data_IF_213426733827
#
_entry.id   IF_213426733827
#
_cell.length_a   1.000
_cell.length_b   1.000
_cell.length_c   1.000
_cell.angle_alpha   90.00
_cell.angle_beta   90.00
_cell.angle_gamma   90.00
#
_symmetry.space_group_name_H-M   'P 1'
#
loop_
_entity.id
_entity.type
_entity.pdbx_description
1 polymer ?
#
# COMPACT_ATOMS: atom_id res chain seq x y z
N UNK A 1 -2.72 5.75 -1.25
CA UNK A 1 -2.50 7.35 -1.67
C UNK A 1 -1.15 7.81 -0.58
N UNK A 2 -0.25 8.59 -0.99
CA UNK A 2 0.63 8.63 -0.09
C UNK A 2 1.37 10.25 -0.95
N UNK A 3 0.83 10.96 0.57
CA UNK A 3 1.26 12.48 0.39
C UNK A 3 2.70 12.98 0.82
N UNK A 4 4.07 12.23 0.32
CA UNK A 4 5.12 13.15 0.91
C UNK A 4 5.24 14.62 0.75
N UNK A 5 5.26 15.24 1.68
CA UNK A 5 5.05 16.88 2.20
C UNK A 5 6.47 17.54 1.79
N UNK A 6 7.16 16.82 1.44
CA UNK A 6 8.49 17.56 1.48
C UNK A 6 8.93 17.87 -0.24
N UNK A 7 7.97 17.35 -1.11
CA UNK A 7 8.02 17.22 -2.40
C UNK A 7 7.27 18.51 -3.32
N UNK A 8 5.79 18.05 -3.06
CA UNK A 8 4.51 19.03 -3.59
C UNK A 8 3.59 18.27 -2.13
N UNK A 9 2.94 19.79 -1.85
CA UNK A 9 1.88 19.98 -0.85
C UNK A 9 0.58 19.79 -1.31
N UNK A 10 0.19 19.26 -2.68
CA UNK A 10 -0.95 18.93 -3.20
C UNK A 10 -1.04 17.66 -4.23
N UNK A 11 0.09 17.62 -4.51
CA UNK A 11 -0.02 15.93 -5.22
C UNK A 11 0.06 14.49 -4.57
N UNK A 12 -0.86 13.79 -4.51
CA UNK A 12 -1.29 12.35 -4.06
C UNK A 12 -0.31 11.17 -5.44
N UNK A 13 -0.01 10.12 -4.44
CA UNK A 13 0.72 9.23 -5.46
C UNK A 13 0.59 8.13 -4.89
N UNK A 14 -0.20 7.19 -6.12
CA UNK A 14 -0.37 5.87 -5.24
C UNK A 14 1.17 4.83 -5.06
N UNK A 15 1.14 4.07 -3.99
CA UNK A 15 2.02 3.10 -4.09
C UNK A 15 1.30 1.72 -3.32
N UNK A 16 2.00 0.69 -3.80
CA UNK A 16 1.74 -0.48 -3.26
C UNK A 16 2.48 -0.87 -1.87
N UNK A 17 1.88 -1.01 -0.88
CA UNK A 17 2.71 -1.05 0.62
C UNK A 17 3.26 -2.77 0.55
N UNK A 18 4.23 -2.86 0.91
CA UNK A 18 5.20 -3.99 0.47
C UNK A 18 5.59 -4.44 1.71
N UNK A 19 5.34 -4.05 3.09
CA UNK A 19 4.60 -4.85 4.39
C UNK A 19 3.83 -5.61 4.69
N UNK A 20 3.58 -6.64 5.76
CA UNK A 20 2.97 -7.17 5.89
C UNK A 20 2.44 -6.60 7.42
N UNK A 21 1.34 -6.31 7.80
CA UNK A 21 0.73 -5.94 9.10
C UNK A 21 1.04 -7.47 10.54
N UNK A 22 1.25 -8.38 10.16
CA UNK A 22 1.40 -9.74 10.28
C UNK A 22 2.94 -9.81 10.96
N UNK A 23 3.89 -9.87 10.33
CA UNK A 23 5.68 -9.41 10.17
C UNK A 23 5.63 -8.13 10.76
N UNK A 24 5.48 -7.41 10.37
CA UNK A 24 6.15 -5.94 10.47
C UNK A 24 4.70 -4.96 10.68
N UNK A 25 4.34 -5.02 12.27
CA UNK A 25 2.96 -4.53 13.36
C UNK A 25 3.38 -3.23 13.11
N UNK A 26 4.11 -2.55 13.22
CA UNK A 26 4.70 -1.19 13.59
C UNK A 26 5.42 -0.42 12.42
N UNK A 27 5.63 -1.09 10.82
CA UNK A 27 6.57 -0.62 9.91
C UNK A 27 5.60 -0.68 8.54
N UNK A 28 5.63 0.68 7.81
CA UNK A 28 4.92 0.45 6.71
C UNK A 28 6.04 0.73 6.11
N UNK A 29 6.07 0.22 4.64
CA UNK A 29 7.10 -0.47 3.98
C UNK A 29 6.54 0.24 2.31
N UNK A 30 7.52 1.24 1.45
CA UNK A 30 6.87 1.06 0.24
C UNK A 30 7.96 1.49 -1.04
N UNK A 31 8.13 0.75 -1.70
CA UNK A 31 8.86 0.64 -2.90
C UNK A 31 8.68 1.73 -3.39
N UNK A 32 9.93 2.67 -4.41
CA UNK A 32 9.05 4.00 -5.32
C UNK A 32 10.79 3.66 -6.21
N UNK A 33 10.13 3.41 -7.31
CA UNK A 33 10.86 3.03 -8.12
C UNK A 33 10.94 4.78 -9.42
N UNK A 34 12.22 5.28 -9.53
CA UNK A 34 12.34 6.55 -10.29
C UNK A 34 12.22 6.40 -11.94
N UNK A 35 10.78 6.60 -12.15
CA UNK A 35 11.02 6.67 -13.32
C UNK A 35 9.73 7.87 -13.51
N UNK A 36 9.17 9.15 -12.77
CA UNK A 36 8.49 10.13 -13.21
C UNK A 36 9.29 11.43 -12.77
N UNK A 37 9.16 12.26 -12.91
CA UNK A 37 9.44 13.53 -12.46
C UNK A 37 9.47 13.70 -10.16
N UNK A 38 8.57 13.36 -10.38
CA UNK A 38 8.26 13.35 -8.86
C UNK A 38 9.23 12.84 -8.59
N UNK A 39 9.09 11.17 -8.95
CA UNK A 39 9.63 10.14 -8.01
C UNK A 39 11.25 10.35 -7.94
N UNK A 40 12.11 10.83 -8.94
CA UNK A 40 13.39 11.37 -9.59
C UNK A 40 13.54 12.24 -8.28
N UNK A 41 12.86 13.39 -8.37
CA UNK A 41 13.21 14.29 -7.06
C UNK A 41 13.05 14.08 -5.74
N UNK A 42 12.09 12.93 -5.68
CA UNK A 42 12.01 12.18 -4.20
C UNK A 42 13.79 11.44 -3.92
N UNK A 43 13.60 10.79 -5.30
CA UNK A 43 15.55 9.72 -4.94
C UNK A 43 16.54 10.56 -4.77
N UNK A 44 16.58 11.96 -5.59
CA UNK A 44 17.40 12.41 -5.74
C UNK A 44 18.03 13.42 -4.02
N UNK A 45 16.75 13.85 -3.36
CA UNK A 45 16.82 14.51 -2.26
C UNK A 45 16.80 13.80 -1.21
N UNK A 46 16.34 12.39 -0.82
CA UNK A 46 16.76 11.18 -0.62
C UNK A 46 18.17 10.62 -0.74
N UNK A 47 19.01 11.02 -1.69
CA UNK A 47 20.30 10.69 -1.91
C UNK A 47 21.32 11.79 -1.48
N UNK A 48 20.60 13.28 -1.53
CA UNK A 48 21.71 13.58 -1.41
C UNK A 48 21.63 14.33 0.11
N UNK A 49 20.73 14.10 0.96
CA UNK A 49 20.92 14.36 2.25
C UNK A 49 21.02 13.17 3.12
N UNK A 50 22.37 13.16 3.35
CA UNK A 50 23.09 12.39 4.41
C UNK A 50 22.45 12.31 5.84
N UNK A 51 21.32 13.24 6.17
CA UNK A 51 20.88 13.50 7.84
C UNK A 51 19.30 13.91 7.96
N UNK A 52 18.44 13.01 6.36
CA UNK A 52 17.30 13.59 6.94
C UNK A 52 17.19 12.41 8.16
N UNK A 53 17.16 12.57 9.21
CA UNK A 53 16.20 11.85 10.54
C UNK A 53 14.55 11.28 10.24
N UNK A 54 14.09 12.34 9.37
CA UNK A 54 12.70 12.32 9.43
C UNK A 54 12.19 12.97 8.01
N UNK A 55 10.75 11.98 8.06
CA UNK A 55 10.65 12.30 6.55
C UNK A 55 8.52 12.62 6.90
N UNK A 56 8.02 14.01 6.93
CA UNK A 56 6.82 14.67 7.46
C UNK A 56 5.85 13.30 5.88
N UNK A 57 4.95 12.06 5.97
CA UNK A 57 4.15 11.80 4.71
C UNK A 57 2.80 12.17 5.37
N UNK A 58 1.84 12.55 4.63
CA UNK A 58 0.26 11.94 4.78
C UNK A 58 0.19 10.86 3.88
N UNK A 59 -0.56 10.18 4.53
CA UNK A 59 -0.79 8.51 3.92
C UNK A 59 -2.99 8.91 3.91
N UNK A 60 -3.04 8.08 2.87
CA UNK A 60 -4.41 8.23 2.42
C UNK A 60 -4.75 6.56 1.92
N UNK A 61 -5.57 5.85 2.43
CA UNK A 61 -5.88 4.19 2.32
C UNK A 61 -6.29 3.77 3.17
N UNK A 62 -6.16 2.00 3.63
CA UNK A 62 -5.63 1.22 2.69
C UNK A 62 -6.57 1.76 1.16
N UNK A 63 -6.17 1.11 0.00
CA UNK A 63 -6.70 0.72 -1.42
C UNK A 63 -6.47 -0.25 -1.88
N UNK A 64 -8.03 -1.31 -1.72
CA UNK A 64 -7.54 -2.82 -2.10
C UNK A 64 -8.30 -3.57 -1.92
N UNK A 65 -8.40 -4.65 -2.13
CA UNK A 65 -9.43 -5.64 -1.10
C UNK A 65 -9.08 -5.98 -0.15
N UNK A 66 -10.19 -6.10 0.64
CA UNK A 66 -10.12 -6.28 2.28
C UNK A 66 -9.19 -7.86 2.47
N UNK A 67 -9.15 -8.69 1.78
CA UNK A 67 -9.09 -9.88 1.43
C UNK A 67 -9.24 -10.83 0.34
N UNK A 68 -8.22 -12.05 0.63
CA UNK A 68 -7.70 -12.67 -0.55
C UNK A 68 -7.67 -13.73 -0.39
N UNK A 69 -8.65 -15.00 0.00
CA UNK A 69 -8.30 -16.50 0.17
C UNK A 69 -7.36 -17.22 -0.34
N UNK A 70 -6.20 -16.67 -0.48
CA UNK A 70 -5.03 -16.93 -1.10
C UNK A 70 -4.35 -18.72 -0.42
N UNK A 71 -4.88 -19.12 1.05
CA UNK A 71 -4.98 -20.28 1.28
C UNK A 71 -5.90 -21.23 0.79
N UNK A 72 -7.00 -20.96 0.55
CA UNK A 72 -7.70 -21.98 -0.18
C UNK A 72 -7.16 -22.65 -1.37
N UNK A 73 -6.31 -22.62 -1.90
CA UNK A 73 -5.69 -22.81 -2.94
C UNK A 73 -4.06 -24.14 -2.91
N UNK A 74 -4.20 -25.42 -3.47
CA UNK A 74 -2.94 -26.07 -3.08
C UNK A 74 -1.60 -25.15 -3.91
N UNK A 75 -1.61 -24.56 -4.98
CA UNK A 75 -0.45 -23.90 -5.53
C UNK A 75 -1.11 -22.32 -6.25
N UNK A 76 -0.04 -21.44 -6.04
CA UNK A 76 -0.67 -20.19 -6.21
C UNK A 76 0.82 -19.96 -6.99
N UNK A 77 0.29 -19.00 -8.40
CA UNK A 77 1.13 -18.48 -9.55
C UNK A 77 0.65 -17.16 -9.35
N UNK A 78 1.95 -16.92 -9.28
CA UNK A 78 2.09 -15.33 -9.39
C UNK A 78 2.62 -14.70 -10.55
N UNK A 79 1.85 -13.95 -11.48
CA UNK A 79 2.36 -13.03 -12.56
C UNK A 79 2.74 -11.97 -12.34
N UNK A 80 3.97 -11.37 -12.74
CA UNK A 80 4.41 -10.02 -12.29
C UNK A 80 5.26 -9.37 -13.51
N UNK A 81 5.12 -7.73 -13.71
CA UNK A 81 5.52 -7.26 -14.94
C UNK A 81 6.43 -5.96 -13.95
N UNK A 82 7.47 -6.06 -14.29
CA UNK A 82 8.28 -4.64 -13.83
C UNK A 82 8.05 -4.18 -12.01
N UNK A 83 7.71 -3.25 -11.79
CA UNK A 83 7.28 -2.89 -10.42
C UNK A 83 6.02 -3.55 -10.06
N UNK A 84 5.13 -4.36 -10.70
CA UNK A 84 3.95 -4.67 -10.51
C UNK A 84 4.43 -5.88 -9.33
N UNK A 85 5.65 -6.54 -9.36
CA UNK A 85 6.27 -7.75 -7.99
C UNK A 85 5.68 -7.07 -6.87
N UNK A 86 5.71 -5.75 -6.13
CA UNK A 86 5.49 -5.10 -5.02
C UNK A 86 4.48 -5.48 -4.46
N UNK A 87 2.98 -5.78 -4.80
CA UNK A 87 2.25 -6.29 -3.87
C UNK A 87 2.35 -7.79 -3.72
N UNK A 88 3.19 -8.40 -4.61
CA UNK A 88 3.41 -10.05 -3.86
C UNK A 88 4.58 -10.00 -2.79
N UNK A 89 5.06 -9.15 -2.97
CA UNK A 89 6.10 -8.97 -1.63
C UNK A 89 5.47 -9.01 -0.74
N UNK A 90 4.70 -8.16 -0.31
CA UNK A 90 3.46 -8.21 0.62
C UNK A 90 2.76 -9.53 0.96
N UNK A 91 1.90 -10.14 -0.21
CA UNK A 91 1.59 -11.11 -0.21
C UNK A 91 2.31 -12.04 0.45
N UNK A 92 3.40 -11.88 -0.04
CA UNK A 92 4.33 -13.65 0.40
C UNK A 92 4.70 -13.08 1.96
N UNK A 93 5.40 -11.94 2.23
CA UNK A 93 5.77 -11.90 4.00
C UNK A 93 4.33 -12.10 4.31
N UNK A 94 3.12 -11.75 4.29
CA UNK A 94 1.64 -12.07 4.96
C UNK A 94 2.00 -13.66 5.15
N UNK A 95 1.70 -14.62 3.70
CA UNK A 95 1.86 -16.21 4.17
C UNK A 95 2.87 -16.64 4.48
N UNK A 96 3.94 -15.83 4.77
CA UNK A 96 5.57 -16.02 5.95
C UNK A 96 4.57 -16.11 7.42
N UNK A 97 4.28 -14.72 7.90
CA UNK A 97 3.54 -14.22 8.89
C UNK A 97 2.57 -15.26 9.64
N UNK A 98 1.60 -15.76 8.16
CA UNK A 98 0.47 -16.90 8.92
C UNK A 98 1.25 -18.11 8.95
N UNK A 99 1.94 -18.58 8.34
CA UNK A 99 2.47 -20.19 8.63
C UNK A 99 3.63 -20.12 9.78
N UNK A 100 3.76 -18.90 10.56
CA UNK A 100 4.52 -18.95 11.90
C UNK A 100 3.31 -18.73 12.70
N UNK A 101 1.80 -18.09 12.71
CA UNK A 101 1.11 -17.84 13.80
C UNK A 101 -0.21 -18.96 13.90
N UNK A 102 -0.25 -19.66 12.12
CA UNK A 102 -1.27 -20.72 12.56
C UNK A 102 -0.45 -21.71 11.52
N UNK A 103 -0.89 -23.04 12.12
CA UNK A 103 -0.71 -24.19 11.43
C UNK A 103 -1.38 -24.74 10.09
N UNK A 104 -1.48 -23.48 9.21
CA UNK A 104 -2.18 -23.74 7.84
C UNK A 104 -1.17 -24.11 6.80
N UNK A 105 -1.82 -25.08 6.16
CA UNK A 105 -0.47 -25.44 4.99
C UNK A 105 -0.70 -24.20 4.19
N UNK A 106 0.73 -23.90 3.64
CA UNK A 106 0.76 -23.11 2.76
C UNK A 106 0.99 -23.68 1.34
N UNK A 107 0.63 -23.13 0.40
CA UNK A 107 0.23 -23.36 -1.13
C UNK A 107 2.02 -23.15 -1.72
N UNK A 108 2.12 -24.38 -2.38
CA UNK A 108 3.54 -24.45 -3.03
C UNK A 108 3.25 -22.81 -3.99
N UNK A 109 4.50 -22.08 -3.78
CA UNK A 109 4.10 -20.89 -4.22
C UNK A 109 5.25 -20.53 -6.04
N UNK A 110 4.70 -20.27 -6.97
CA UNK A 110 5.66 -20.21 -8.09
C UNK A 110 5.15 -18.61 -8.63
N UNK A 111 6.27 -17.63 -8.69
CA UNK A 111 6.54 -16.39 -8.71
C UNK A 111 7.23 -16.31 -10.05
N UNK A 112 6.37 -16.03 -11.37
CA UNK A 112 6.73 -15.50 -12.34
C UNK A 112 7.09 -14.06 -12.59
N UNK A 113 8.27 -13.66 -12.64
CA UNK A 113 8.77 -12.28 -13.34
C UNK A 113 9.01 -11.60 -14.08
N UNK A 114 8.66 -10.45 -15.05
CA UNK A 114 8.60 -10.46 -15.90
C UNK A 114 9.98 -8.77 -16.03
N UNK A 115 11.33 -8.47 -16.11
CA UNK A 115 11.57 -7.54 -15.94
C UNK A 115 12.79 -7.38 -17.53
N UNK A 116 12.58 -6.00 -17.50
CA UNK A 116 12.95 -5.28 -18.53
C UNK A 116 14.58 -5.56 -19.05
N UNK A 117 14.96 -5.24 -17.62
CA UNK A 117 16.82 -4.87 -17.57
C UNK A 117 16.58 -5.69 -15.96
N UNK A 118 18.55 -6.09 -15.71
CA UNK A 118 19.07 -6.65 -14.77
C UNK A 118 19.15 -5.89 -13.64
N UNK A 119 18.96 -4.74 -13.52
CA UNK A 119 19.05 -3.60 -12.13
C UNK A 119 17.59 -3.68 -11.91
N UNK A 120 16.43 -4.12 -12.58
CA UNK A 120 15.59 -4.53 -11.36
C UNK A 120 15.06 -5.80 -10.91
N UNK A 121 16.09 -6.77 -10.81
CA UNK A 121 16.24 -8.16 -10.36
C UNK A 121 16.48 -7.79 -9.10
N UNK A 122 16.81 -6.53 -8.80
CA UNK A 122 17.49 -6.13 -7.22
C UNK A 122 15.99 -6.70 -6.36
N UNK A 123 15.03 -5.80 -7.15
CA UNK A 123 13.49 -6.28 -6.52
C UNK A 123 12.92 -7.15 -5.80
N UNK A 124 13.62 -8.40 -6.09
CA UNK A 124 13.35 -9.78 -5.66
C UNK A 124 14.07 -10.37 -4.31
N UNK A 125 15.35 -9.86 -4.18
CA UNK A 125 15.63 -9.15 -2.68
C UNK A 125 14.98 -8.77 -1.65
N UNK A 126 13.85 -7.88 -2.53
CA UNK A 126 12.90 -7.80 -1.49
C UNK A 126 11.97 -8.78 -0.70
N UNK A 127 11.09 -9.52 -1.58
CA UNK A 127 10.47 -10.77 -1.18
C UNK A 127 10.56 -11.47 0.06
N UNK A 128 11.92 -11.82 0.49
CA UNK A 128 12.12 -12.31 2.04
C UNK A 128 12.36 -10.85 2.18
N UNK A 129 12.23 -11.33 3.93
CA UNK A 129 11.97 -10.33 5.10
C UNK A 129 13.64 -9.85 5.26
N UNK A 130 14.07 -8.79 5.31
CA UNK A 130 15.05 -8.45 5.88
C UNK A 130 16.04 -8.17 7.33
N UNK A 131 15.02 -9.12 8.25
CA UNK A 131 15.44 -9.28 9.83
C UNK A 131 15.58 -10.63 9.99
N UNK A 132 16.81 -10.29 11.32
CA UNK A 132 16.95 -11.35 11.18
C UNK A 132 16.67 -12.74 11.75
N UNK A 133 15.27 -12.94 11.68
CA UNK A 133 14.65 -13.90 12.70
C UNK A 133 14.07 -15.42 11.63
N UNK A 134 15.26 -15.64 10.91
CA UNK A 134 15.51 -16.47 9.52
C UNK A 134 16.68 -18.16 9.75
N UNK A 135 16.72 -18.41 11.08
CA UNK A 135 17.30 -19.49 11.03
C UNK A 135 16.68 -20.58 11.24
N UNK A 136 15.24 -20.68 10.89
CA UNK A 136 14.40 -22.25 10.77
C UNK A 136 13.48 -22.18 9.56
N UNK A 137 13.36 -20.89 9.03
CA UNK A 137 12.44 -20.11 8.51
C UNK A 137 12.03 -20.76 6.56
N UNK A 138 13.26 -21.37 6.65
CA UNK A 138 13.81 -21.22 4.96
C UNK A 138 13.12 -22.70 4.46
N UNK A 139 12.88 -23.77 5.38
CA UNK A 139 12.89 -24.92 5.25
C UNK A 139 11.67 -25.28 4.62
N UNK A 140 9.97 -24.72 5.01
CA UNK A 140 9.30 -25.03 5.22
C UNK A 140 8.09 -24.63 3.50
N UNK A 141 8.83 -23.42 3.24
CA UNK A 141 7.90 -22.58 1.98
C UNK A 141 8.82 -22.80 1.07
N UNK A 142 8.03 -23.76 0.15
CA UNK A 142 8.70 -23.75 -1.17
C UNK A 142 8.18 -22.79 -2.54
N UNK A 143 9.39 -22.01 -2.51
CA UNK A 143 9.16 -20.88 -3.24
C UNK A 143 10.12 -21.20 -4.73
N UNK A 144 9.25 -21.25 -5.90
CA UNK A 144 10.13 -21.14 -7.10
C UNK A 144 10.05 -19.55 -7.54
N UNK A 145 11.01 -19.01 -7.74
CA UNK A 145 11.21 -18.07 -8.89
C UNK A 145 11.69 -17.76 -10.18
N UNK A 146 11.18 -17.65 -10.70
CA UNK A 146 11.14 -17.69 -12.61
C UNK A 146 11.10 -15.98 -13.00
N UNK A 147 12.33 -15.68 -13.39
CA UNK A 147 12.75 -14.22 -13.44
C UNK A 147 13.11 -14.32 -15.19
N UNK A 148 12.17 -13.41 -16.02
CA UNK A 148 12.61 -12.94 -17.28
C UNK A 148 13.51 -11.92 -17.71
N UNK A 149 14.31 -12.07 -18.21
CA UNK A 149 14.91 -10.45 -18.81
C UNK A 149 15.03 -10.11 -20.33
N UNK A 150 14.08 -9.80 -20.59
CA UNK A 150 13.51 -9.36 -21.99
C UNK A 150 14.19 -8.21 -22.71
N UNK A 151 15.29 -7.31 -22.40
CA UNK A 151 15.95 -6.42 -23.03
C UNK A 151 17.37 -6.92 -23.32
N UNK A 152 18.03 -7.80 -22.19
CA UNK A 152 19.42 -8.15 -21.77
C UNK A 152 19.28 -9.87 -22.62
N UNK A 153 20.98 -10.03 -23.62
CA UNK A 153 20.47 -10.98 -23.84
C UNK A 153 22.01 -12.00 -22.84
N UNK A 154 22.74 -11.59 -22.31
CA UNK A 154 23.92 -11.87 -21.52
C UNK A 154 23.27 -11.22 -20.43
N UNK A 155 24.39 -12.01 -18.95
CA UNK A 155 24.51 -11.41 -17.80
C UNK A 155 25.73 -10.41 -18.35
N UNK A 156 25.93 -9.18 -17.33
CA UNK A 156 26.56 -8.52 -17.79
C UNK A 156 27.57 -8.17 -17.05
N UNK A 157 29.13 -8.79 -17.49
CA UNK A 157 30.00 -9.23 -16.86
C UNK A 157 30.54 -8.49 -15.15
N UNK A 158 30.18 -7.19 -15.11
CA UNK A 158 30.40 -6.48 -13.85
C UNK A 158 28.77 -5.94 -13.60
N UNK A 159 28.53 -7.10 -12.47
CA UNK A 159 26.70 -6.25 -12.16
C UNK A 159 27.21 -5.48 -11.51
N UNK A 160 27.02 -4.22 -11.37
CA UNK A 160 26.62 -2.82 -10.22
C UNK A 160 25.71 -3.05 -10.17
N UNK A 161 25.29 -4.09 -9.56
CA UNK A 161 23.59 -4.49 -9.08
C UNK A 161 23.56 -2.87 -8.41
N UNK A 162 22.32 -1.80 -8.90
CA UNK A 162 22.63 -1.06 -8.43
C UNK A 162 21.54 -1.28 -6.68
N UNK A 163 22.49 -1.05 -5.75
CA UNK A 163 21.93 -1.39 -4.75
C UNK A 163 20.52 -1.13 -4.11
N UNK A 164 19.85 -1.31 -3.80
CA UNK A 164 18.36 -0.95 -3.30
C UNK A 164 19.06 -0.01 -2.14
N UNK A 165 18.79 0.95 -2.11
CA UNK A 165 18.90 2.06 -0.81
C UNK A 165 17.63 2.08 -0.11
N UNK A 166 17.79 1.14 0.95
CA UNK A 166 17.28 1.01 1.88
C UNK A 166 16.75 2.37 2.85
N UNK A 167 15.69 2.63 3.33
CA UNK A 167 16.16 4.23 3.97
C UNK A 167 15.28 3.73 5.55
N UNK A 168 15.34 3.89 6.58
CA UNK A 168 14.84 3.38 7.95
C UNK A 168 14.61 4.79 8.57
N UNK A 169 13.35 5.44 8.57
CA UNK A 169 12.92 6.68 9.61
C UNK A 169 12.58 5.57 11.36
N UNK A 170 13.75 6.41 11.99
CA UNK A 170 12.94 5.54 13.27
C UNK A 170 12.27 6.18 14.38
N UNK A 171 11.34 5.75 14.50
CA UNK A 171 9.38 6.18 15.24
C UNK A 171 10.37 6.91 17.00
N UNK A 172 9.55 8.42 16.86
CA UNK A 172 9.42 8.99 17.90
C UNK A 172 8.36 9.04 19.31
N UNK A 173 8.67 9.63 20.09
CA UNK A 173 7.60 9.52 21.11
C UNK A 173 6.32 10.44 20.66
N UNK A 174 6.88 11.48 19.52
CA UNK A 174 5.43 12.52 19.07
C UNK A 174 4.90 11.48 17.92
N UNK A 175 5.07 10.53 16.95
CA UNK A 175 4.22 10.10 16.13
C UNK A 175 3.14 9.65 16.61
N UNK A 176 2.35 9.89 16.03
CA UNK A 176 0.83 9.30 16.60
C UNK A 176 0.46 8.10 15.27
N UNK A 177 0.13 7.26 15.75
CA UNK A 177 -0.37 5.57 15.09
C UNK A 177 -1.40 6.45 13.34
N UNK A 178 -0.98 5.72 12.48
CA UNK A 178 -1.94 5.79 11.00
C UNK A 178 -3.23 5.80 11.45
N UNK A 179 -3.87 6.60 11.50
CA UNK A 179 -5.71 6.77 11.93
C UNK A 179 -6.03 7.17 11.04
N UNK A 180 -7.16 6.98 10.73
CA UNK A 180 -8.41 7.81 9.83
C UNK A 180 -8.82 8.84 10.25
N UNK A 181 -8.80 9.64 9.43
CA UNK A 181 -8.97 11.43 9.53
C UNK A 181 -10.41 11.58 10.65
N UNK A 182 -11.60 10.46 10.20
CA UNK A 182 -12.97 10.59 10.73
C UNK A 182 -12.72 9.09 12.49
N UNK A 183 -11.77 8.77 12.17
CA UNK A 183 -11.74 7.43 13.64
C UNK A 183 -12.32 6.93 13.01
N UNK A 184 -12.34 5.28 13.93
CA UNK A 184 -12.87 3.88 13.56
C UNK A 184 -14.24 3.78 13.19
N UNK A 185 -15.37 5.19 13.21
CA UNK A 185 -16.96 4.85 12.82
C UNK A 185 -16.99 5.73 11.61
N UNK A 186 -15.63 5.64 11.04
CA UNK A 186 -15.95 7.01 9.87
C UNK A 186 -16.97 7.15 9.01
N UNK A 187 -17.70 6.10 8.34
CA UNK A 187 -18.87 6.11 8.06
C UNK A 187 -20.11 6.67 9.02
N UNK A 188 -20.33 6.43 9.93
CA UNK A 188 -20.99 7.36 11.01
C UNK A 188 -20.64 8.56 10.89
N UNK A 189 -19.62 8.87 11.07
CA UNK A 189 -19.14 10.09 11.18
C UNK A 189 -19.34 10.85 9.76
N UNK A 190 -19.43 10.22 8.35
CA UNK A 190 -19.52 10.79 7.06
C UNK A 190 -21.34 10.73 7.00
N UNK A 191 -22.29 10.18 7.47
CA UNK A 191 -23.57 9.78 7.43
C UNK A 191 -23.55 10.89 7.99
N UNK A 192 -23.41 11.08 9.50
CA UNK A 192 -23.44 12.66 10.56
C UNK A 192 -23.08 13.52 9.59
N UNK A 193 -21.81 13.78 8.92
CA UNK A 193 -21.25 15.32 8.35
C UNK A 193 -22.57 15.34 7.24
N UNK A 194 -22.86 14.24 6.45
CA UNK A 194 -23.79 14.77 5.37
C UNK A 194 -25.00 15.20 5.19
N UNK A 195 -25.85 14.18 6.46
CA UNK A 195 -26.76 14.72 7.14
C UNK A 195 -27.10 15.85 7.80
N UNK A 196 -26.08 16.93 8.86
CA UNK A 196 -26.08 18.09 9.24
C UNK A 196 -25.93 18.90 8.42
N UNK A 197 -24.74 18.69 7.45
CA UNK A 197 -25.05 19.74 6.30
C UNK A 197 -26.33 19.83 5.23
N UNK A 198 -27.03 18.84 5.47
CA UNK A 198 -28.30 18.69 4.18
C UNK A 198 -29.08 19.41 5.66
N UNK A 199 -29.24 19.53 6.90
CA UNK A 199 -30.59 20.13 7.46
C UNK A 199 -30.14 21.36 7.50
N UNK A 200 -28.70 21.72 7.78
CA UNK A 200 -28.18 23.12 7.67
C UNK A 200 -28.67 24.34 6.15
N UNK A 201 -28.05 22.87 5.23
CA UNK A 201 -28.10 23.97 4.25
C UNK A 201 -30.13 23.88 4.15
N UNK A 202 -30.87 23.27 4.66
CA UNK A 202 -32.50 23.49 4.60
C UNK A 202 -32.79 24.49 5.38
N UNK A 203 -32.43 24.61 6.30
CA UNK A 203 -32.56 25.91 7.50
C UNK A 203 -32.01 27.47 6.94
N UNK A 204 -30.37 26.90 6.37
CA UNK A 204 -30.10 28.50 5.39
C UNK A 204 -30.81 28.64 4.45
N UNK A 205 -31.53 27.65 3.45
CA UNK A 205 -32.26 28.24 2.44
C UNK A 205 -33.23 28.97 2.37
N UNK A 206 -34.07 28.01 3.85
CA UNK A 206 -35.35 28.70 4.11
C UNK A 206 -34.68 29.92 4.96
N UNK A 207 -34.32 30.74 5.09
CA UNK A 207 -34.28 32.20 5.98
C UNK A 207 -33.92 32.46 4.38
N UNK A 208 -32.86 32.53 3.85
CA UNK A 208 -32.74 33.28 2.54
C UNK A 208 -34.04 33.49 1.49
N UNK A 209 -34.69 32.45 1.47
CA UNK A 209 -35.85 32.41 0.57
C UNK A 209 -37.16 33.03 1.20
N UNK A 210 -37.39 32.99 2.61
CA UNK A 210 -38.11 33.54 3.50
C UNK A 210 -37.94 35.46 3.53
N UNK A 211 -36.73 35.99 3.81
CA UNK A 211 -36.74 37.01 4.09
C UNK A 211 -36.24 37.40 3.22
N UNK A 212 -35.25 37.12 2.28
CA UNK A 212 -34.21 38.09 1.42
C UNK A 212 -34.53 37.75 -0.24
N UNK A 213 -35.12 36.48 -0.59
CA UNK A 213 -35.68 36.58 -2.44
C UNK A 213 -37.41 36.94 -2.01
N UNK A 214 -37.94 36.54 -1.21
CA UNK A 214 -39.60 36.77 -1.04
C UNK A 214 -39.85 37.93 -1.42
N UNK A 215 -39.75 38.98 -0.21
CA UNK A 215 -40.08 39.99 -0.22
C UNK A 215 -39.37 41.19 -0.85
N UNK A 216 -38.47 40.96 -1.75
CA UNK A 216 -37.48 41.35 -2.95
C UNK A 216 -38.40 41.20 -4.06
N UNK A 217 -38.58 39.93 -4.71
CA UNK A 217 -39.23 39.97 -5.72
C UNK A 217 -40.55 39.17 -6.00
N UNK A 218 -41.34 38.90 -4.47
CA UNK A 218 -42.58 38.69 -5.25
C UNK A 218 -42.87 37.36 -5.57
N UNK A 219 -42.31 36.27 -6.02
CA UNK A 219 -42.62 35.59 -7.22
C UNK A 219 -42.38 36.11 -8.97
N UNK A 220 -42.07 37.55 -8.84
CA UNK A 220 -42.16 38.03 -9.81
C UNK A 220 -40.47 37.51 -10.68
N UNK A 221 -39.78 37.06 -10.50
CA UNK A 221 -38.68 36.34 -11.46
C UNK A 221 -37.60 37.65 -11.79
N UNK A 222 -38.15 38.90 -11.66
CA UNK A 222 -37.94 39.62 -12.57
C UNK A 222 -35.95 40.69 -11.98
N UNK A 223 -36.39 40.57 -10.59
CA UNK A 223 -34.68 40.87 -9.87
C UNK A 223 -34.10 39.72 -9.96
N UNK A 224 -34.30 38.54 -9.09
CA UNK A 224 -33.58 37.37 -9.36
C UNK A 224 -34.22 37.03 -10.23
N UNK A 225 -33.45 36.36 -11.23
CA UNK A 225 -33.32 35.34 -12.50
C UNK A 225 -33.04 34.25 -11.53
N UNK A 226 -33.29 32.99 -12.40
CA UNK A 226 -33.24 31.63 -12.11
C UNK A 226 -32.10 31.52 -12.16
N UNK A 227 -31.18 32.02 -12.69
CA UNK A 227 -29.51 31.77 -12.88
C UNK A 227 -28.67 32.15 -11.66
N UNK A 228 -29.40 33.39 -11.43
CA UNK A 228 -28.84 33.86 -9.81
C UNK A 228 -29.51 33.30 -8.95
N UNK A 229 -30.28 32.62 -8.46
CA UNK A 229 -31.15 31.96 -7.17
C UNK A 229 -30.47 30.90 -7.59
N UNK A 230 -29.97 29.72 -8.65
CA UNK A 230 -29.22 28.95 -8.52
C UNK A 230 -27.57 29.32 -7.95
N UNK A 231 -27.01 30.67 -8.37
CA UNK A 231 -25.86 30.42 -7.77
C UNK A 231 -25.76 31.05 -6.10
N UNK A 232 -26.99 31.28 -5.93
CA UNK A 232 -27.12 31.23 -4.66
C UNK A 232 -27.39 29.78 -3.84
N UNK A 233 -27.68 28.71 -4.27
CA UNK A 233 -27.97 27.63 -3.52
C UNK A 233 -26.93 26.97 -3.70
N UNK A 234 -26.53 27.11 -4.51
CA UNK A 234 -24.51 26.30 -4.92
C UNK A 234 -23.85 27.02 -4.09
N UNK A 235 -23.77 28.37 -3.58
CA UNK A 235 -22.76 28.45 -2.30
C UNK A 235 -23.09 28.45 -0.89
N UNK A 236 -24.33 28.25 -0.82
CA UNK A 236 -24.80 27.73 0.29
C UNK A 236 -24.72 26.52 0.75
N UNK A 237 -24.65 25.49 -0.39
CA UNK A 237 -24.57 24.43 -0.17
C UNK A 237 -22.75 23.87 -0.23
N UNK A 238 -21.81 24.95 -0.45
CA UNK A 238 -20.64 24.61 -0.43
C UNK A 238 -19.69 25.22 1.13
N UNK A 239 -20.81 26.46 1.19
CA UNK A 239 -20.68 26.82 2.85
C UNK A 239 -20.50 25.51 3.91
N UNK A 240 -21.71 25.25 3.73
CA UNK A 240 -22.79 23.85 4.95
C UNK A 240 -21.91 22.72 4.81
N UNK A 241 -20.96 22.00 3.67
CA UNK A 241 -20.23 21.66 3.32
C UNK A 241 -18.87 21.48 3.95
N UNK A 242 -18.54 22.92 3.84
CA UNK A 242 -16.97 23.05 4.52
C UNK A 242 -17.03 23.69 6.01
N UNK A 243 -18.45 24.18 6.33
CA UNK A 243 -18.45 24.46 7.86
C UNK A 243 -18.62 23.03 8.92
N UNK A 244 -19.52 21.97 8.38
CA UNK A 244 -19.66 20.56 9.19
C UNK A 244 -18.15 19.78 8.64
N UNK A 245 -17.52 20.39 7.80
CA UNK A 245 -16.40 19.15 7.83
C UNK A 245 -15.34 19.65 8.57
N UNK A 246 -14.88 20.87 8.16
CA UNK A 246 -14.28 21.50 9.44
C UNK A 246 -14.53 21.69 10.76
N UNK A 247 -15.64 21.44 11.08
CA UNK A 247 -15.86 21.53 12.44
C UNK A 247 -15.76 19.89 12.98
N UNK A 248 -16.33 18.84 12.07
CA UNK A 248 -16.23 17.51 12.01
C UNK A 248 -14.74 16.89 13.00
N UNK A 249 -13.44 18.22 11.48
CA UNK A 249 -12.43 17.59 11.86
C UNK A 249 -11.91 17.88 13.26
N UNK A 250 -12.12 19.09 13.24
CA UNK A 250 -11.86 20.04 14.83
C UNK A 250 -12.21 19.34 16.21
N UNK A 251 -13.62 18.95 15.77
CA UNK A 251 -13.66 17.95 16.84
C UNK A 251 -13.47 16.73 17.55
N UNK A 252 -12.78 15.73 15.65
CA UNK A 252 -12.38 14.92 15.86
C UNK A 252 -10.49 15.25 16.56
N UNK A 253 -10.17 16.24 16.19
CA UNK A 253 -8.77 16.67 16.47
C UNK A 253 -8.84 16.40 18.16
N UNK A 254 -9.59 17.25 18.91
CA UNK A 254 -10.09 17.92 20.52
C UNK A 254 -10.19 16.27 20.55
N UNK A 255 -11.20 15.15 20.53
CA UNK A 255 -11.53 14.08 21.15
C UNK A 255 -10.03 12.66 21.01
N UNK A 256 -9.53 13.11 19.87
CA UNK A 256 -8.77 12.30 19.84
C UNK A 256 -7.59 12.42 20.70
N UNK A 257 -7.05 13.79 20.34
CA UNK A 257 -5.84 14.73 20.73
C UNK A 257 -6.10 14.61 22.72
N UNK A 258 -7.05 14.71 23.53
CA UNK A 258 -7.44 14.39 24.98
C UNK A 258 -7.29 13.43 24.87
N UNK A 259 -7.63 12.15 24.29
CA UNK A 259 -7.53 10.53 24.53
C UNK A 259 -6.42 10.43 24.94
N UNK A 260 -5.54 11.39 23.97
CA UNK A 260 -3.22 10.28 23.89
C UNK A 260 -2.80 10.89 25.05
N UNK A 261 -3.54 12.14 25.77
CA UNK A 261 -3.19 12.51 26.69
C UNK A 261 -3.63 12.39 27.88
N UNK A 262 -4.71 12.12 28.10
CA UNK A 262 -4.98 11.20 29.40
C UNK A 262 -4.68 9.34 29.25
N UNK A 263 -4.28 9.05 28.22
CA UNK A 263 -3.10 8.16 28.23
C UNK A 263 -2.02 7.79 28.44
N UNK A 264 -1.22 8.96 28.46
CA UNK A 264 0.13 9.19 28.87
C UNK A 264 -0.36 9.16 30.18
N UNK A 265 -0.77 9.90 31.27
CA UNK A 265 -1.58 10.18 32.01
C UNK A 265 -1.49 8.64 32.79
N UNK A 266 -2.49 7.91 32.40
CA UNK A 266 -2.10 6.40 33.28
C UNK A 266 -1.35 5.83 33.48
N UNK A 267 -0.05 5.94 32.53
CA UNK A 267 0.89 4.93 32.24
C UNK A 267 2.13 5.41 33.53
N UNK A 268 2.19 6.69 34.33
CA UNK A 268 2.84 7.07 35.01
C UNK A 268 2.40 6.61 36.42
N UNK A 269 1.41 5.62 36.67
CA UNK A 269 1.00 5.50 38.40
C UNK A 269 1.27 3.58 38.38
N UNK A 270 2.38 3.48 38.22
CA UNK A 270 2.64 2.12 39.07
C UNK A 270 3.70 1.40 39.06
N UNK A 271 4.09 1.10 40.90
CA UNK A 271 5.82 1.42 41.12
C UNK A 271 6.78 -0.08 40.51
N UNK A 272 7.88 0.32 40.12
CA UNK A 272 8.71 -0.46 39.40
C UNK A 272 8.97 -1.63 40.41
N UNK A 273 8.74 -2.94 39.80
CA UNK A 273 9.31 -4.37 40.67
C UNK A 273 10.62 -4.71 39.17
N UNK A 274 11.51 -4.05 39.63
CA UNK A 274 13.08 -5.25 39.17
C UNK A 274 12.82 -6.08 38.40
N UNK A 275 13.06 -6.59 36.66
CA UNK A 275 13.93 -7.19 36.45
C UNK A 275 14.26 -6.93 34.54
N UNK A 276 15.50 -6.54 34.59
CA UNK A 276 16.04 -6.27 33.14
C UNK A 276 15.84 -7.15 32.14
N UNK A 277 15.80 -6.82 30.89
CA UNK A 277 16.33 -7.74 29.84
C UNK A 277 17.16 -6.90 28.96
N UNK A 278 18.32 -6.84 29.15
CA UNK A 278 18.81 -6.17 28.00
C UNK A 278 18.52 -5.72 26.39
N UNK A 279 18.95 -4.44 26.58
CA UNK A 279 19.76 -3.94 25.11
C UNK A 279 19.90 -4.97 24.29
N UNK A 280 19.20 -4.46 23.29
CA UNK A 280 19.11 -4.14 21.97
C UNK A 280 19.90 -3.65 20.71
N UNK A 281 21.19 -3.08 21.31
CA UNK A 281 22.26 -2.88 20.34
C UNK A 281 22.29 -3.13 19.34
N UNK A 282 21.72 -2.07 18.55
CA UNK A 282 22.28 -2.29 16.92
C UNK A 282 22.71 -1.26 16.67
N UNK A 283 24.36 -2.11 16.79
CA UNK A 283 26.01 -1.27 16.36
C UNK A 283 26.16 -1.99 14.88
N UNK A 284 26.26 -0.95 13.68
CA UNK A 284 27.47 -0.80 13.05
C UNK A 284 27.55 -2.23 12.23
N UNK A 285 27.14 -2.26 10.54
CA UNK A 285 28.48 -2.87 9.93
C UNK A 285 29.29 -3.83 10.29
N UNK A 286 28.29 -5.48 10.44
CA UNK A 286 29.44 -6.24 10.41
C UNK A 286 29.13 -7.45 9.19
N UNK A 287 29.93 -7.45 8.27
CA UNK A 287 30.10 -8.30 7.05
C UNK A 287 29.90 -9.91 7.96
N UNK A 288 29.06 -10.36 7.71
CA UNK A 288 29.12 -11.77 8.03
C UNK A 288 28.27 -12.54 6.49
N UNK A 289 28.96 -13.06 6.05
CA UNK A 289 29.31 -14.12 4.87
C UNK A 289 28.42 -14.89 5.39
N UNK A 290 27.52 -15.30 4.20
CA UNK A 290 26.28 -16.48 4.38
C UNK A 290 25.42 -16.02 4.52
N UNK A 291 24.22 -14.78 3.92
CA UNK A 291 23.53 -14.54 4.03
C UNK A 291 22.22 -15.04 3.33
N UNK A 292 21.23 -14.51 3.68
CA UNK A 292 19.82 -15.51 3.21
C UNK A 292 19.81 -15.13 1.48
N UNK A 293 20.03 -14.39 0.98
CA UNK A 293 20.47 -14.18 -0.51
C UNK A 293 20.86 -15.69 -1.44
N UNK A 294 21.55 -16.54 -0.68
CA UNK A 294 21.85 -17.85 -1.15
C UNK A 294 21.04 -19.01 -1.58
N UNK A 295 20.00 -18.43 -0.35
CA UNK A 295 18.81 -19.36 -0.06
C UNK A 295 17.97 -19.12 -1.44
N UNK A 296 17.97 -17.90 -1.47
CA UNK A 296 17.02 -17.13 -2.68
C UNK A 296 17.36 -17.45 -4.06
N UNK A 297 18.87 -17.14 -4.33
CA UNK A 297 19.47 -17.14 -5.54
C UNK A 297 19.19 -18.78 -6.00
N UNK A 298 19.43 -19.66 -5.26
CA UNK A 298 19.62 -21.24 -5.66
C UNK A 298 18.16 -21.47 -5.99
N UNK A 299 16.84 -20.94 -5.14
CA UNK A 299 15.25 -20.70 -5.61
C UNK A 299 15.18 -20.28 -6.91
N UNK A 300 15.83 -19.09 -7.85
CA UNK A 300 15.72 -18.06 -8.68
C UNK A 300 16.01 -19.10 -9.73
N UNK A 301 15.23 -18.92 -11.16
CA UNK A 301 16.09 -19.35 -12.34
C UNK A 301 15.94 -18.38 -13.06
N UNK A 302 16.99 -17.70 -13.92
CA UNK A 302 17.05 -16.40 -14.74
C UNK A 302 16.74 -16.70 -15.79
N UNK A 303 16.34 -16.28 -16.62
CA UNK A 303 16.09 -16.23 -18.09
C UNK A 303 16.59 -15.06 -18.78
N UNK A 304 17.64 -15.43 -19.96
CA UNK A 304 17.90 -13.52 -20.64
C UNK A 304 17.70 -13.46 -21.75
N UNK A 305 16.91 -12.72 -22.82
CA UNK A 305 16.59 -12.45 -24.13
C UNK A 305 15.25 -12.81 -24.38
N UNK A 306 14.56 -13.50 -23.46
CA UNK A 306 13.03 -13.70 -23.39
C UNK A 306 12.17 -13.69 -23.19
N UNK A 307 10.93 -13.31 -23.52
CA UNK A 307 9.89 -12.95 -22.86
C UNK A 307 8.97 -14.56 -22.23
N UNK A 308 8.22 -14.34 -21.00
CA UNK A 308 7.91 -15.89 -20.40
C UNK A 308 6.55 -16.37 -21.48
N UNK A 309 6.79 -17.76 -21.74
CA UNK A 309 5.55 -18.28 -22.14
C UNK A 309 4.87 -18.72 -21.17
N UNK A 310 3.55 -17.71 -20.99
CA UNK A 310 2.44 -17.60 -19.87
C UNK A 310 1.52 -18.66 -19.92
N UNK A 311 1.65 -19.04 -21.16
CA UNK A 311 0.93 -20.39 -21.30
C UNK A 311 1.04 -21.72 -21.22
N UNK A 312 2.79 -21.94 -21.57
CA UNK A 312 3.20 -23.36 -20.89
C UNK A 312 3.49 -22.98 -19.73
N UNK A 313 3.86 -22.29 -19.18
CA UNK A 313 4.17 -21.78 -17.94
C UNK A 313 2.82 -22.21 -16.84
N UNK A 314 1.83 -21.53 -17.33
CA UNK A 314 0.47 -21.81 -16.13
C UNK A 314 0.07 -23.30 -16.33
N UNK A 315 0.04 -23.85 -17.68
CA UNK A 315 -0.06 -25.33 -17.74
C UNK A 315 0.69 -26.66 -17.00
N UNK A 316 2.29 -26.19 -16.68
CA UNK A 316 3.14 -26.93 -16.11
C UNK A 316 2.89 -27.03 -14.89
N UNK A 317 1.95 -26.58 -14.28
CA UNK A 317 1.81 -26.17 -12.28
C UNK A 317 1.01 -27.48 -12.62
N UNK A 318 0.99 -28.19 -11.64
CA UNK A 318 0.70 -29.33 -11.00
C UNK A 318 0.40 -29.33 -9.92
N UNK A 319 -1.28 -29.19 -9.75
CA UNK A 319 -2.09 -28.95 -8.44
C UNK A 319 -3.68 -28.89 -8.88
N UNK A 320 -4.81 -29.60 -7.65
CA UNK A 320 -6.23 -30.26 -7.90
C UNK A 320 -6.80 -28.51 -7.84
N UNK A 321 -6.16 -27.79 -6.83
CA UNK A 321 -6.95 -26.39 -7.16
C UNK A 321 -5.55 -25.26 -7.54
N UNK A 322 -5.36 -24.10 -8.47
CA UNK A 322 -4.40 -23.65 -8.67
C UNK A 322 -4.86 -21.91 -8.63
N UNK A 323 -4.24 -21.30 -7.86
CA UNK A 323 -4.79 -19.51 -7.79
C UNK A 323 -3.58 -19.48 -8.94
N UNK A 324 -4.12 -18.15 -9.46
CA UNK A 324 -3.39 -17.55 -10.43
C UNK A 324 -3.11 -15.96 -10.11
N UNK A 325 -2.66 -15.12 -10.11
CA UNK A 325 -2.31 -13.97 -9.58
C UNK A 325 -1.73 -13.10 -10.40
N UNK A 326 -2.49 -11.80 -10.91
CA UNK A 326 -1.59 -10.78 -12.06
C UNK A 326 -1.55 -9.92 -11.33
N UNK A 327 -0.33 -9.10 -11.92
CA UNK A 327 -0.26 -7.79 -11.52
C UNK A 327 0.78 -7.20 -12.90
N UNK A 328 0.45 -6.13 -13.58
CA UNK A 328 1.47 -5.36 -14.43
C UNK A 328 0.97 -5.08 -15.78
N UNK A 329 1.41 -4.80 -16.97
CA UNK A 329 0.84 -4.29 -17.96
C UNK A 329 -0.37 -5.08 -18.50
N UNK A 330 -1.75 -4.21 -18.59
CA UNK A 330 -2.50 -4.31 -19.22
C UNK A 330 -2.74 -5.63 -20.11
N UNK A 331 -1.84 -5.65 -21.66
CA UNK A 331 -1.86 -6.69 -21.70
C UNK A 331 -1.56 -8.11 -21.79
N UNK A 332 -0.58 -8.05 -20.72
CA UNK A 332 -0.38 -9.23 -20.27
C UNK A 332 -1.31 -9.75 -19.01
N UNK A 333 -2.68 -8.92 -18.55
CA UNK A 333 -3.11 -9.44 -17.15
C UNK A 333 -4.25 -9.81 -18.20
N UNK A 334 -4.40 -9.56 -19.54
CA UNK A 334 -5.65 -9.66 -20.26
C UNK A 334 -5.14 -11.04 -20.91
N UNK A 335 -3.65 -11.30 -21.36
CA UNK A 335 -3.61 -12.63 -21.87
C UNK A 335 -3.24 -13.81 -20.49
N UNK A 336 -3.15 -13.48 -19.72
CA UNK A 336 -3.22 -14.43 -18.15
C UNK A 336 -4.71 -15.13 -18.40
N UNK A 337 -6.02 -13.81 -18.08
CA UNK A 337 -7.33 -13.89 -18.06
C UNK A 337 -7.55 -14.78 -18.90
N UNK A 338 -7.07 -14.44 -20.57
CA UNK A 338 -8.26 -15.45 -21.76
C UNK A 338 -7.21 -17.05 -21.67
N UNK A 339 -5.85 -17.44 -20.78
CA UNK A 339 -5.53 -18.54 -20.65
C UNK A 339 -6.21 -18.92 -19.68
N UNK A 340 -6.70 -18.44 -18.66
CA UNK A 340 -7.07 -19.37 -17.30
C UNK A 340 -8.85 -19.52 -17.91
N UNK A 341 -9.47 -18.42 -18.72
CA UNK A 341 -10.96 -18.63 -19.25
C UNK A 341 -10.96 -19.84 -20.04
N UNK A 342 -9.80 -19.97 -20.78
CA UNK A 342 -10.05 -21.03 -21.69
C UNK A 342 -9.75 -22.54 -21.87
N UNK A 343 -10.98 -22.69 -20.20
CA UNK A 343 -10.73 -24.22 -20.04
C UNK A 343 -9.88 -25.11 -20.43
N UNK A 344 -8.71 -24.92 -20.86
CA UNK A 344 -7.22 -25.76 -21.12
C UNK A 344 -6.89 -26.26 -19.53
N UNK A 345 -7.05 -25.79 -18.54
CA UNK A 345 -6.76 -26.31 -17.59
C UNK A 345 -8.63 -25.92 -16.51
N UNK A 346 -9.22 -27.19 -15.83
CA UNK A 346 -10.21 -27.21 -15.03
C UNK A 346 -9.89 -26.53 -13.56
N UNK A 347 -8.48 -26.72 -13.20
CA UNK A 347 -8.32 -26.58 -12.28
C UNK A 347 -7.55 -24.72 -11.63
N UNK A 348 -7.47 -24.19 -12.68
CA UNK A 348 -7.22 -22.22 -12.36
C UNK A 348 -8.17 -21.52 -12.08
N UNK A 349 -8.15 -20.88 -10.86
CA UNK A 349 -8.78 -19.92 -10.69
C UNK A 349 -8.24 -18.61 -10.55
N UNK A 350 -8.43 -17.57 -11.49
CA UNK A 350 -7.47 -16.30 -12.12
C UNK A 350 -8.54 -15.19 -11.28
N UNK A 351 -7.26 -14.46 -10.72
CA UNK A 351 -7.60 -13.33 -10.16
C UNK A 351 -6.76 -12.24 -9.87
N UNK A 352 -7.06 -10.80 -10.90
CA UNK A 352 -6.04 -9.82 -11.19
C UNK A 352 -5.83 -8.98 -10.07
N UNK A 353 -4.91 -8.92 -9.78
CA UNK A 353 -4.61 -7.75 -8.62
C UNK A 353 -4.24 -6.46 -9.30
N UNK A 354 -5.00 -5.70 -10.00
CA UNK A 354 -5.27 -4.40 -10.60
C UNK A 354 -5.12 -2.98 -9.92
N UNK A 355 -3.89 -2.59 -9.44
CA UNK A 355 -4.50 -1.28 -8.92
C UNK A 355 -3.92 -0.47 -10.45
N UNK A 356 -5.15 -0.07 -10.62
CA UNK A 356 -5.46 0.96 -11.82
C UNK A 356 -6.19 1.93 -11.33
N UNK A 357 -4.90 3.19 -11.27
CA UNK A 357 -5.25 4.42 -11.20
C UNK A 357 -5.22 4.93 -12.34
#
# INVERSE_FOLDING_TARGET
SNLLYIISRLQWHPFTITSSSNLEAEKLSVVIKSEGKWSTKLYQRLSSSHQIDRLAVSVEGPYGPASTDFFMHEALVMVSGGSGITPFISVIRDMIATSQNQKCKIPKITLICAFKNSSEISMLHLVLPLSGLQTELSSDINIKIEAFITREKEPRSEATTEQIKTLWFKPSLSDQPISSILGPNSWLWLGGILSSSFLIFMIIIGIISRYYIYPIDHNTYKIYSWTSESIIYILVICVSIMATSSAAMFWNKKKYGNNVETKQVQNVELPSTTSSPTSCGYNSMREIESSPQESLVQRTTLHYGERPNLTKLLLDVEGSSVGVLVCGPKKMRQKVAKICSTGLAKNLHFESISFSW
#
